data_IF_395845435476
#
_entry.id   IF_395845435476
#
_cell.length_a   1.000
_cell.length_b   1.000
_cell.length_c   1.000
_cell.angle_alpha   90.00
_cell.angle_beta   90.00
_cell.angle_gamma   90.00
#
_symmetry.space_group_name_H-M   'P 1'
#
loop_
_entity.id
_entity.type
_entity.pdbx_description
1 polymer ?
#
# COMPACT_ATOMS: atom_id res chain seq x y z
N UNK A 1 40.64 -36.78 3.24
CA UNK A 1 40.26 -35.38 4.12
C UNK A 1 39.66 -35.56 5.43
N UNK A 2 40.70 -34.99 6.70
CA UNK A 2 39.49 -35.43 7.62
C UNK A 2 39.09 -34.09 7.94
N UNK A 3 37.34 -34.44 7.85
CA UNK A 3 36.13 -34.13 7.94
C UNK A 3 35.80 -33.43 8.94
N UNK A 4 36.71 -33.47 10.30
CA UNK A 4 36.41 -33.49 11.71
C UNK A 4 37.65 -33.05 12.88
N UNK A 5 37.60 -32.02 12.95
CA UNK A 5 38.62 -31.68 13.83
C UNK A 5 38.19 -31.23 15.55
N UNK A 6 38.91 -31.70 16.85
CA UNK A 6 38.48 -31.60 18.05
C UNK A 6 39.59 -30.95 18.83
N UNK A 7 39.35 -30.17 19.34
CA UNK A 7 39.78 -28.71 20.42
C UNK A 7 39.71 -29.49 21.37
N UNK A 8 40.51 -29.32 22.81
CA UNK A 8 39.86 -28.90 24.17
C UNK A 8 40.89 -27.95 24.18
N UNK A 9 40.23 -27.18 25.47
CA UNK A 9 41.35 -25.86 26.06
C UNK A 9 40.07 -25.91 28.01
N UNK A 10 40.79 -27.09 28.57
CA UNK A 10 40.55 -27.12 30.05
C UNK A 10 39.26 -28.03 29.98
N UNK A 11 38.19 -27.34 30.39
CA UNK A 11 37.57 -28.48 30.65
C UNK A 11 36.13 -28.21 29.13
N UNK A 12 36.44 -26.65 28.17
CA UNK A 12 36.03 -26.73 26.86
C UNK A 12 36.13 -27.79 26.13
N UNK A 13 34.99 -28.56 25.40
CA UNK A 13 35.65 -29.01 24.38
C UNK A 13 34.61 -28.97 22.81
N UNK A 14 35.71 -28.52 22.05
CA UNK A 14 35.38 -28.31 20.74
C UNK A 14 35.18 -29.34 19.65
N UNK A 15 34.07 -29.96 18.93
CA UNK A 15 33.93 -30.18 17.79
C UNK A 15 33.79 -30.51 16.33
N UNK A 16 34.45 -29.56 15.47
CA UNK A 16 33.92 -29.01 14.21
C UNK A 16 34.33 -30.36 13.22
N UNK A 17 32.51 -30.54 12.79
CA UNK A 17 32.22 -30.92 11.77
C UNK A 17 32.55 -29.91 10.48
N UNK A 18 33.46 -30.01 9.43
CA UNK A 18 33.50 -28.62 8.82
C UNK A 18 32.35 -28.73 7.49
N UNK A 19 32.14 -29.69 7.16
CA UNK A 19 30.45 -29.98 6.28
C UNK A 19 29.53 -29.00 6.93
N UNK A 20 29.16 -29.66 8.34
CA UNK A 20 28.03 -28.46 9.27
C UNK A 20 28.59 -27.43 9.10
N UNK A 21 29.74 -26.83 9.57
CA UNK A 21 30.33 -25.27 9.95
C UNK A 21 29.87 -24.70 8.36
N UNK A 22 30.09 -25.01 7.57
CA UNK A 22 30.37 -24.76 6.04
C UNK A 22 28.20 -24.89 5.81
N UNK A 23 27.17 -25.75 5.91
CA UNK A 23 26.02 -25.44 6.27
C UNK A 23 25.41 -24.21 7.20
N UNK A 24 26.12 -24.32 8.23
CA UNK A 24 25.70 -23.30 9.65
C UNK A 24 26.05 -21.71 8.62
N UNK A 25 27.30 -21.57 8.49
CA UNK A 25 27.64 -20.62 7.51
C UNK A 25 26.84 -19.91 6.76
N UNK A 26 26.61 -20.68 5.58
CA UNK A 26 25.70 -20.48 4.61
C UNK A 26 24.05 -20.57 4.38
N UNK A 27 23.49 -21.03 5.89
CA UNK A 27 22.08 -20.59 6.35
C UNK A 27 22.36 -19.68 7.13
N UNK A 28 23.02 -18.81 8.15
CA UNK A 28 22.91 -17.94 8.79
C UNK A 28 23.26 -16.77 7.78
N UNK A 29 24.19 -16.42 6.83
CA UNK A 29 24.35 -15.70 5.58
C UNK A 29 23.18 -15.57 4.80
N UNK A 30 22.64 -16.59 4.86
CA UNK A 30 21.07 -16.11 3.61
C UNK A 30 19.81 -15.50 4.88
N UNK A 31 20.15 -16.03 6.03
CA UNK A 31 18.95 -15.01 6.86
C UNK A 31 18.93 -13.48 7.18
N UNK A 32 20.69 -13.67 7.39
CA UNK A 32 21.48 -12.15 7.35
C UNK A 32 20.98 -11.07 6.04
N UNK A 33 21.11 -11.75 4.81
CA UNK A 33 20.62 -11.29 3.42
C UNK A 33 19.40 -10.47 3.53
N UNK A 34 18.63 -11.92 3.94
CA UNK A 34 16.76 -11.98 3.73
C UNK A 34 16.77 -10.45 5.20
N UNK A 35 17.20 -10.47 5.97
CA UNK A 35 16.99 -9.56 7.15
C UNK A 35 17.57 -8.02 6.39
N UNK A 36 18.57 -8.06 5.25
CA UNK A 36 18.85 -7.18 5.14
C UNK A 36 18.43 -6.02 3.87
N UNK A 37 17.81 -7.21 2.95
CA UNK A 37 16.56 -6.98 2.57
C UNK A 37 15.57 -6.38 2.79
N UNK A 38 14.81 -6.75 3.70
CA UNK A 38 13.82 -6.55 4.41
C UNK A 38 13.79 -4.62 5.09
N UNK A 39 15.40 -4.61 5.42
CA UNK A 39 15.64 -3.18 5.42
C UNK A 39 15.58 -2.56 4.70
N UNK A 40 16.02 -2.62 3.72
CA UNK A 40 16.26 -1.88 2.33
C UNK A 40 15.06 -1.84 1.84
N UNK A 41 14.18 -2.64 2.08
CA UNK A 41 12.99 -2.34 1.25
C UNK A 41 11.49 -1.72 2.35
N UNK A 42 11.69 -1.28 3.59
CA UNK A 42 11.50 -0.75 4.25
C UNK A 42 12.16 1.00 4.19
N UNK A 43 12.87 1.09 3.86
CA UNK A 43 13.59 2.43 3.53
C UNK A 43 13.56 2.85 2.39
N UNK A 44 13.23 2.11 1.53
CA UNK A 44 12.39 2.76 0.40
C UNK A 44 11.09 3.00 0.28
N UNK A 45 10.37 2.54 1.11
CA UNK A 45 9.10 2.95 1.58
C UNK A 45 8.80 4.12 2.20
N UNK A 46 10.00 4.71 3.45
CA UNK A 46 10.24 5.61 4.16
C UNK A 46 10.39 7.05 3.09
N UNK A 47 11.39 6.29 1.96
CA UNK A 47 11.74 7.37 1.20
C UNK A 47 10.45 7.68 0.20
N UNK A 48 9.85 7.12 -0.01
CA UNK A 48 8.70 7.70 -0.65
C UNK A 48 7.70 8.12 -0.35
N UNK A 49 7.34 7.70 0.93
CA UNK A 49 6.73 8.41 1.66
C UNK A 49 7.23 10.16 2.32
N UNK A 50 8.15 10.23 2.37
CA UNK A 50 9.02 11.53 2.65
C UNK A 50 8.76 12.33 0.71
N UNK A 51 9.15 11.65 0.13
CA UNK A 51 9.17 12.07 -1.30
C UNK A 51 7.40 12.87 -1.60
N UNK A 52 6.41 11.76 -1.30
CA UNK A 52 4.88 12.57 -1.07
C UNK A 52 5.10 13.47 -0.48
N UNK A 53 5.48 13.25 0.98
CA UNK A 53 5.58 14.73 1.76
C UNK A 53 6.10 16.05 0.64
N UNK A 54 6.59 16.14 0.25
CA UNK A 54 7.54 17.23 -0.27
C UNK A 54 6.84 17.92 -1.24
N UNK A 55 6.29 16.38 -2.32
CA UNK A 55 5.40 16.62 -3.61
C UNK A 55 3.68 17.41 -2.90
N UNK A 56 3.36 17.13 -2.22
CA UNK A 56 2.05 17.65 -1.30
C UNK A 56 2.42 19.31 -0.68
N UNK A 57 3.86 19.63 -0.07
CA UNK A 57 3.74 20.48 0.15
C UNK A 57 3.88 21.46 -1.27
N UNK A 58 4.48 21.10 -2.09
CA UNK A 58 4.43 22.24 -3.28
C UNK A 58 2.68 22.12 -3.88
N UNK A 59 2.90 24.07 -4.13
CA UNK A 59 1.65 24.41 -4.76
C UNK A 59 0.68 23.81 -5.69
N UNK A 60 -0.12 23.28 -5.14
CA UNK A 60 -1.05 22.41 -5.98
C UNK A 60 -1.02 23.42 -7.76
N UNK A 61 -1.03 22.98 -8.96
CA UNK A 61 -1.50 23.83 -10.58
C UNK A 61 -2.99 23.38 -10.67
N UNK A 62 -3.36 24.57 -10.69
CA UNK A 62 -4.99 24.78 -11.15
C UNK A 62 -4.92 23.42 -12.29
N UNK A 63 -6.12 22.36 -12.38
CA UNK A 63 -6.31 21.42 -13.06
C UNK A 63 -6.71 21.70 -14.49
N UNK A 64 -7.06 22.74 -14.95
CA UNK A 64 -7.11 23.41 -16.41
C UNK A 64 -5.53 23.90 -16.91
N UNK A 65 -4.56 24.10 -15.83
CA UNK A 65 -2.89 23.91 -16.39
C UNK A 65 -2.56 23.07 -17.37
N UNK A 66 -3.36 22.01 -17.35
CA UNK A 66 -3.07 20.36 -17.96
C UNK A 66 -3.03 20.73 -19.37
N UNK A 67 -1.70 20.78 -20.59
CA UNK A 67 -2.35 20.52 -21.65
C UNK A 67 -3.52 19.43 -22.22
N UNK A 68 -4.43 19.45 -22.94
CA UNK A 68 -5.01 18.76 -23.61
C UNK A 68 -4.66 17.55 -24.21
N UNK A 69 -3.52 17.62 -24.84
CA UNK A 69 -2.63 16.53 -25.11
C UNK A 69 -2.32 15.87 -24.28
N UNK A 70 -1.95 16.19 -23.13
CA UNK A 70 -1.62 15.03 -21.80
C UNK A 70 -3.06 14.27 -21.17
N UNK A 71 -4.08 14.64 -21.38
CA UNK A 71 -5.77 14.29 -20.93
C UNK A 71 -5.67 12.84 -21.51
N UNK A 72 -4.65 11.91 -21.54
CA UNK A 72 -5.17 10.35 -21.93
C UNK A 72 -4.93 9.00 -20.83
N UNK A 73 -5.04 8.34 -20.75
CA UNK A 73 -4.89 7.15 -19.94
C UNK A 73 -3.55 7.32 -19.39
N UNK A 74 -2.92 6.53 -20.68
CA UNK A 74 -1.74 6.00 -20.91
C UNK A 74 -0.58 6.99 -20.30
N UNK A 75 -0.71 8.69 -19.68
CA UNK A 75 0.07 9.18 -19.47
C UNK A 75 0.81 9.64 -18.80
N UNK A 76 2.03 8.50 -17.84
CA UNK A 76 2.61 8.10 -16.70
C UNK A 76 3.09 9.52 -16.34
N UNK A 77 3.10 10.94 -17.04
CA UNK A 77 3.33 12.03 -16.22
C UNK A 77 2.57 12.71 -15.70
N UNK A 78 1.52 12.34 -15.53
CA UNK A 78 0.68 12.95 -14.57
C UNK A 78 0.82 12.38 -13.11
N UNK A 79 0.85 10.87 -13.15
CA UNK A 79 0.75 10.02 -12.06
C UNK A 79 1.15 10.79 -10.75
N UNK A 80 0.58 11.25 -9.82
CA UNK A 80 0.57 11.51 -8.53
C UNK A 80 1.04 13.37 -8.33
N UNK A 81 0.33 13.93 -9.74
CA UNK A 81 0.82 15.36 -9.51
C UNK A 81 -0.60 15.71 -8.96
N UNK A 82 -0.35 17.12 -8.19
CA UNK A 82 -0.87 17.66 -7.44
C UNK A 82 -2.02 18.98 -7.67
N UNK A 83 -3.27 18.65 -7.90
CA UNK A 83 -3.87 19.63 -8.51
C UNK A 83 -4.60 19.80 -7.71
N UNK A 84 -5.14 21.55 -7.95
CA UNK A 84 -6.01 21.88 -7.67
C UNK A 84 -7.59 22.27 -8.25
N UNK A 85 -8.71 22.34 -7.77
CA UNK A 85 -9.98 22.46 -9.01
C UNK A 85 -10.79 23.31 -8.06
N UNK A 86 -12.06 23.74 -8.88
CA UNK A 86 -12.84 24.70 -8.14
C UNK A 86 -14.17 23.66 -9.26
N UNK A 87 -15.40 23.36 -7.89
CA UNK A 87 -16.74 23.01 -8.33
C UNK A 87 -17.20 22.56 -7.38
N UNK A 88 -18.25 21.66 -7.66
CA UNK A 88 -19.01 20.81 -6.90
C UNK A 88 -19.52 19.15 -7.24
N UNK A 89 -19.48 18.80 -5.72
CA UNK A 89 -19.67 17.37 -6.10
C UNK A 89 -20.94 16.75 -6.37
N UNK A 90 -21.29 15.84 -7.80
CA UNK A 90 -22.73 15.32 -7.76
C UNK A 90 -23.23 14.35 -6.70
N UNK A 91 -23.32 15.01 -5.42
CA UNK A 91 -23.96 13.75 -4.17
C UNK A 91 -24.38 12.87 -4.75
N UNK A 92 -25.62 12.72 -5.68
CA UNK A 92 -26.80 11.69 -5.48
C UNK A 92 -25.92 10.71 -6.73
N UNK A 93 -24.97 11.01 -7.28
CA UNK A 93 -24.10 9.88 -8.00
C UNK A 93 -22.74 9.46 -7.82
N UNK A 94 -22.75 9.37 -6.61
CA UNK A 94 -21.97 8.28 -5.78
C UNK A 94 -21.39 7.44 -6.02
N UNK A 95 -20.39 6.36 -5.96
CA UNK A 95 -19.73 5.21 -6.23
C UNK A 95 -19.19 4.46 -5.26
N UNK A 96 -19.76 3.39 -4.71
CA UNK A 96 -18.51 2.72 -3.78
C UNK A 96 -18.18 1.29 -4.47
N UNK A 97 -17.19 1.24 -4.31
CA UNK A 97 -15.92 0.21 -4.74
C UNK A 97 -15.93 -0.68 -3.59
N UNK A 98 -16.30 -1.99 -3.81
CA UNK A 98 -16.58 -3.00 -3.00
C UNK A 98 -15.50 -3.78 -2.24
N UNK A 99 -15.62 -4.49 -0.89
CA UNK A 99 -14.77 -5.27 -0.66
C UNK A 99 -13.20 -4.62 -0.96
N UNK A 100 -13.20 -3.10 -0.26
CA UNK A 100 -12.15 -2.38 0.03
C UNK A 100 -11.58 -2.30 1.30
N UNK A 101 -10.47 -3.21 1.70
CA UNK A 101 -9.64 -3.55 2.98
C UNK A 101 -8.83 -2.30 3.41
N UNK A 102 -8.98 -1.73 4.73
CA UNK A 102 -8.15 -0.76 5.49
C UNK A 102 -7.61 -1.18 6.78
N UNK A 103 -6.89 -1.58 7.50
CA UNK A 103 -6.42 -1.78 8.40
C UNK A 103 -7.36 -3.10 9.30
N UNK A 104 -7.12 -4.36 8.57
CA UNK A 104 -8.08 -5.53 9.12
C UNK A 104 -9.88 -5.29 8.49
N UNK A 105 -9.95 -4.33 8.45
CA UNK A 105 -11.63 -4.21 8.16
C UNK A 105 -12.14 -3.88 6.39
N UNK A 106 -12.97 -4.22 6.52
CA UNK A 106 -13.71 -4.27 5.15
C UNK A 106 -14.44 -3.02 5.22
N UNK A 107 -14.74 -2.58 3.64
CA UNK A 107 -15.63 -1.29 3.99
C UNK A 107 -15.38 -0.94 2.46
N UNK A 108 -15.89 0.06 2.22
CA UNK A 108 -16.79 0.96 0.85
C UNK A 108 -15.26 1.59 0.42
N UNK A 109 -14.40 1.71 -0.74
CA UNK A 109 -13.97 2.89 -1.28
C UNK A 109 -15.35 3.89 -1.94
N UNK A 110 -15.06 5.43 -1.81
CA UNK A 110 -16.20 6.35 -1.90
C UNK A 110 -15.26 7.12 -2.93
N UNK A 111 -16.01 7.16 -3.76
CA UNK A 111 -16.13 8.18 -5.26
C UNK A 111 -16.84 9.05 -5.88
N UNK A 112 -16.88 10.10 -5.85
CA UNK A 112 -17.93 10.72 -6.27
C UNK A 112 -17.74 12.17 -7.43
N UNK A 113 -18.63 12.18 -8.52
CA UNK A 113 -18.28 12.83 -9.21
C UNK A 113 -18.17 14.54 -8.98
N UNK A 114 -17.08 14.92 -9.30
CA UNK A 114 -17.30 16.36 -9.50
C UNK A 114 -17.08 17.36 -10.49
N UNK A 115 -18.03 18.15 -10.67
CA UNK A 115 -18.07 18.89 -12.01
C UNK A 115 -17.76 20.28 -12.02
N UNK A 116 -16.83 20.42 -12.66
CA UNK A 116 -15.78 21.53 -12.90
C UNK A 116 -16.17 22.83 -13.18
N UNK A 117 -16.24 23.90 -12.40
CA UNK A 117 -16.83 25.53 -12.39
C UNK A 117 -16.28 25.52 -13.54
N UNK A 118 -15.10 25.62 -14.36
CA UNK A 118 -14.57 26.32 -15.68
C UNK A 118 -14.83 25.72 -16.98
N UNK A 119 -15.58 24.63 -17.03
CA UNK A 119 -15.91 23.88 -18.03
C UNK A 119 -16.93 22.61 -18.19
N UNK A 120 -17.45 22.69 -17.02
CA UNK A 120 -18.89 22.02 -16.63
C UNK A 120 -18.72 20.28 -17.42
N UNK A 121 -16.97 20.09 -17.14
CA UNK A 121 -16.57 18.66 -17.18
C UNK A 121 -16.56 17.86 -15.68
N UNK A 122 -17.10 16.65 -15.96
CA UNK A 122 -16.88 15.99 -14.61
C UNK A 122 -15.73 14.86 -14.76
N UNK A 123 -15.13 14.88 -13.93
CA UNK A 123 -14.00 14.25 -12.72
C UNK A 123 -14.43 13.03 -11.77
N UNK A 124 -13.62 12.24 -11.61
CA UNK A 124 -14.14 11.20 -10.77
C UNK A 124 -13.08 11.59 -9.33
N UNK A 125 -13.81 11.66 -8.39
CA UNK A 125 -13.04 12.37 -7.32
C UNK A 125 -13.12 11.20 -5.77
N UNK A 126 -11.65 10.30 -5.66
CA UNK A 126 -11.66 9.68 -5.05
C UNK A 126 -11.95 9.94 -3.45
N UNK A 127 -12.91 10.04 -2.59
CA UNK A 127 -13.58 10.96 -1.48
C UNK A 127 -12.13 9.84 -0.04
N UNK A 128 -12.07 8.64 -0.39
CA UNK A 128 -11.25 7.87 0.68
C UNK A 128 -12.21 6.22 1.07
N UNK A 129 -12.13 6.06 2.25
CA UNK A 129 -12.69 4.88 2.54
C UNK A 129 -13.57 5.23 3.44
N UNK A 130 -14.87 4.53 3.54
CA UNK A 130 -15.64 3.70 5.10
C UNK A 130 -15.71 2.67 5.30
N UNK A 131 -16.10 2.81 6.68
CA UNK A 131 -16.43 1.51 7.02
C UNK A 131 -17.42 1.00 7.18
N UNK A 132 -17.49 -0.84 7.66
CA UNK A 132 -19.03 -1.60 6.67
C UNK A 132 -19.17 -2.34 5.69
N UNK A 133 -19.97 -3.12 6.16
CA UNK A 133 -20.42 -4.51 5.62
C UNK A 133 -21.92 -4.31 5.47
N UNK A 134 -22.44 -3.10 4.66
CA UNK A 134 -24.41 -2.78 4.81
C UNK A 134 -24.85 -3.66 3.80
N UNK A 135 -26.10 -3.87 3.75
CA UNK A 135 -26.71 -5.01 3.08
C UNK A 135 -26.97 -3.83 1.43
N UNK A 136 -27.50 -4.37 0.74
CA UNK A 136 -27.08 -4.04 -0.91
C UNK A 136 -28.32 -2.79 -0.74
N UNK A 137 -29.15 -2.54 0.13
CA UNK A 137 -30.62 -1.87 -0.06
C UNK A 137 -30.05 -0.72 1.09
N UNK A 138 -28.46 -0.81 1.66
CA UNK A 138 -28.39 0.53 2.86
C UNK A 138 -27.55 1.08 2.72
N UNK A 139 -27.30 2.31 1.59
CA UNK A 139 -25.83 3.13 1.62
C UNK A 139 -25.06 3.64 2.89
N UNK A 140 -23.76 3.65 3.14
CA UNK A 140 -23.22 4.07 4.09
C UNK A 140 -23.40 5.80 3.93
N UNK A 141 -23.75 6.38 5.48
CA UNK A 141 -24.11 7.48 5.65
C UNK A 141 -22.86 7.93 4.69
N UNK A 142 -23.00 8.49 4.02
CA UNK A 142 -22.00 9.41 3.18
C UNK A 142 -22.69 11.18 3.63
N UNK A 143 -21.76 12.09 4.26
CA UNK A 143 -22.41 13.10 4.36
C UNK A 143 -21.59 13.96 3.40
N UNK A 144 -23.54 14.99 2.71
CA UNK A 144 -22.76 15.20 1.11
C UNK A 144 -22.27 17.06 1.70
N UNK A 145 -20.62 17.44 0.66
CA UNK A 145 -20.56 18.51 0.67
C UNK A 145 -21.48 19.33 -0.58
N UNK A 146 -21.95 20.14 0.30
CA UNK A 146 -23.29 21.09 -0.75
C UNK A 146 -22.43 22.63 -1.21
N UNK A 147 -22.51 22.90 -2.35
CA UNK A 147 -21.80 24.28 -3.31
C UNK A 147 -21.03 24.58 -3.84
N UNK A 148 -20.35 25.33 -4.34
CA UNK A 148 -19.18 24.84 -5.24
C UNK A 148 -17.83 24.84 -3.32
N UNK A 149 -17.10 24.00 -3.77
CA UNK A 149 -15.70 23.95 -3.41
C UNK A 149 -14.73 24.25 -4.06
N UNK A 150 -13.49 24.82 -3.57
CA UNK A 150 -12.33 24.59 -3.74
C UNK A 150 -11.23 23.30 -3.78
N UNK A 151 -11.05 22.16 -4.10
CA UNK A 151 -10.47 20.76 -3.86
C UNK A 151 -9.40 21.04 -4.22
N UNK A 152 -8.18 20.26 -3.30
CA UNK A 152 -7.05 19.53 -3.87
C UNK A 152 -6.97 18.28 -3.75
N UNK A 153 -6.14 17.61 -4.88
CA UNK A 153 -6.12 15.93 -4.89
C UNK A 153 -4.79 16.03 -5.57
N UNK A 154 -4.64 14.36 -5.87
CA UNK A 154 -3.33 14.08 -6.90
C UNK A 154 -4.04 12.68 -7.62
N UNK A 155 -4.07 13.50 -9.06
CA UNK A 155 -3.93 12.58 -10.33
C UNK A 155 -3.61 11.04 -9.84
N UNK A 156 -4.76 10.15 -10.37
CA UNK A 156 -4.13 8.87 -10.04
C UNK A 156 -4.64 8.73 -11.51
N UNK A 157 -3.67 8.03 -12.43
CA UNK A 157 -3.70 7.17 -13.66
C UNK A 157 -4.02 5.85 -13.64
N UNK A 158 -5.22 5.13 -14.00
CA UNK A 158 -5.30 3.66 -13.94
C UNK A 158 -3.88 3.13 -14.73
N UNK A 159 -3.59 2.00 -14.39
CA UNK A 159 -2.37 1.08 -14.91
C UNK A 159 -2.95 0.62 -16.13
N UNK A 160 -2.60 0.76 -17.55
CA UNK A 160 -3.66 -0.11 -18.47
C UNK A 160 -3.78 -1.48 -18.02
N UNK A 161 -3.35 -2.62 -17.60
CA UNK A 161 -3.36 -3.69 -16.98
C UNK A 161 -4.29 -4.17 -16.08
N UNK A 162 -5.30 -3.03 -15.48
CA UNK A 162 -5.18 -2.78 -14.27
C UNK A 162 -6.48 -3.93 -14.28
N UNK A 163 -6.21 -5.05 -13.45
CA UNK A 163 -7.97 -6.40 -12.93
C UNK A 163 -9.03 -6.13 -12.90
N UNK A 164 -9.78 -5.61 -13.76
CA UNK A 164 -11.23 -5.11 -13.87
C UNK A 164 -11.64 -6.69 -13.74
N UNK A 165 -12.16 -6.31 -12.17
CA UNK A 165 -13.04 -7.53 -11.48
C UNK A 165 -14.59 -7.60 -11.94
N UNK A 166 -15.05 -7.80 -13.39
CA UNK A 166 -16.23 -8.57 -13.56
C UNK A 166 -17.64 -8.55 -12.41
N UNK A 167 -18.37 -7.08 -12.60
CA UNK A 167 -19.40 -6.64 -11.28
C UNK A 167 -21.03 -6.98 -12.26
N UNK A 168 -22.14 -6.85 -11.45
CA UNK A 168 -23.16 -7.12 -12.02
C UNK A 168 -23.76 -5.25 -11.43
N UNK A 169 -23.31 -4.89 -12.48
CA UNK A 169 -23.69 -3.42 -11.87
C UNK A 169 -25.08 -3.03 -12.23
N UNK A 170 -25.85 -2.16 -11.30
CA UNK A 170 -27.09 -1.98 -11.74
C UNK A 170 -27.33 -0.32 -11.28
N UNK A 171 -27.45 0.35 -12.77
CA UNK A 171 -27.75 1.20 -13.36
C UNK A 171 -28.52 2.47 -13.18
N UNK A 172 -29.64 1.55 -12.31
CA UNK A 172 -30.51 2.34 -11.72
C UNK A 172 -30.49 2.71 -10.12
N UNK A 173 -29.86 2.19 -9.42
CA UNK A 173 -29.64 1.88 -8.28
C UNK A 173 -28.45 3.06 -7.82
N UNK A 174 -28.43 3.83 -7.13
CA UNK A 174 -27.54 5.02 -6.37
C UNK A 174 -27.45 4.71 -4.75
N UNK A 175 -26.26 5.27 -4.13
CA UNK A 175 -24.97 4.60 -4.74
C UNK A 175 -24.54 3.46 -5.74
N UNK A 176 -23.70 3.71 -7.14
CA UNK A 176 -23.28 2.84 -7.75
C UNK A 176 -22.39 1.86 -7.03
N UNK A 177 -22.61 0.59 -7.23
CA UNK A 177 -21.77 -0.28 -6.52
C UNK A 177 -21.22 -1.37 -7.81
N UNK A 178 -19.89 -0.81 -7.57
CA UNK A 178 -18.77 -1.78 -8.31
C UNK A 178 -17.68 -2.47 -7.66
N UNK A 179 -16.94 -3.32 -8.15
CA UNK A 179 -15.52 -3.87 -7.66
C UNK A 179 -14.10 -3.00 -8.25
N UNK A 180 -14.57 -2.50 -9.38
CA UNK A 180 -13.44 -1.73 -9.74
C UNK A 180 -13.31 0.02 -10.43
N UNK A 181 -13.01 0.31 -10.15
CA UNK A 181 -13.46 2.19 -11.22
C UNK A 181 -12.59 1.59 -12.05
N UNK A 182 -14.19 1.50 -13.05
CA UNK A 182 -14.05 1.71 -14.11
C UNK A 182 -15.01 2.40 -15.38
N UNK A 183 -13.80 3.47 -15.64
CA UNK A 183 -13.90 5.12 -15.95
C UNK A 183 -15.38 5.34 -16.76
N UNK A 184 -15.18 4.67 -18.15
CA UNK A 184 -15.68 4.37 -19.23
C UNK A 184 -17.06 4.25 -19.03
N UNK A 185 -16.70 2.53 -17.99
CA UNK A 185 -18.17 2.33 -17.75
C UNK A 185 -19.45 3.04 -17.20
N UNK A 186 -18.84 4.30 -16.54
CA UNK A 186 -19.63 5.02 -15.32
C UNK A 186 -19.18 6.21 -16.54
N UNK A 187 -19.02 6.50 -17.74
CA UNK A 187 -19.28 7.72 -18.33
C UNK A 187 -20.39 6.99 -18.82
N UNK A 188 -20.51 6.05 -19.53
CA UNK A 188 -21.57 5.50 -20.40
C UNK A 188 -23.02 5.29 -19.15
N UNK A 189 -23.29 5.06 -17.98
CA UNK A 189 -23.96 5.31 -17.17
C UNK A 189 -24.33 6.70 -16.87
N UNK A 190 -23.34 7.26 -16.61
CA UNK A 190 -24.35 8.90 -16.95
C UNK A 190 -24.32 9.68 -17.33
N UNK A 191 -24.32 8.92 -19.18
CA UNK A 191 -24.33 9.65 -19.93
C UNK A 191 -23.74 11.20 -20.43
N UNK A 192 -22.62 10.91 -19.83
CA UNK A 192 -21.87 12.59 -19.51
C UNK A 192 -19.93 11.94 -20.00
N UNK A 193 -19.18 12.68 -20.28
CA UNK A 193 -18.14 12.35 -20.73
C UNK A 193 -16.90 12.63 -19.11
N UNK A 194 -15.82 12.19 -18.58
CA UNK A 194 -15.35 11.73 -17.71
C UNK A 194 -13.83 11.97 -18.07
N UNK A 195 -12.96 12.26 -17.16
CA UNK A 195 -11.52 12.41 -17.22
C UNK A 195 -11.14 11.34 -17.34
N UNK A 196 -9.64 10.93 -18.11
CA UNK A 196 -9.55 9.48 -18.45
C UNK A 196 -9.05 9.18 -16.95
N UNK A 197 -9.13 9.68 -15.70
CA UNK A 197 -8.07 9.83 -14.31
C UNK A 197 -9.07 9.89 -13.00
N UNK A 198 -8.43 9.52 -12.07
CA UNK A 198 -9.08 10.21 -10.99
C UNK A 198 -8.32 11.16 -10.14
N UNK A 199 -8.97 11.44 -9.16
CA UNK A 199 -8.34 12.75 -8.25
C UNK A 199 -8.54 11.91 -6.79
N UNK A 200 -7.32 11.86 -5.72
CA UNK A 200 -7.65 10.77 -4.86
C UNK A 200 -7.45 12.63 -4.09
N UNK A 201 -8.52 12.87 -2.88
CA UNK A 201 -8.55 14.06 -2.10
C UNK A 201 -6.96 13.93 -1.31
N UNK A 202 -6.31 15.19 -0.97
CA UNK A 202 -5.76 15.48 -0.10
C UNK A 202 -6.00 15.45 1.43
N UNK A 203 -5.68 15.28 2.16
CA UNK A 203 -6.25 15.65 3.49
C UNK A 203 -6.48 17.19 3.58
N UNK A 204 -7.57 17.09 4.50
CA UNK A 204 -8.02 18.14 5.34
C UNK A 204 -9.03 18.94 4.00
N UNK A 205 -9.40 17.85 3.24
CA UNK A 205 -9.85 18.55 1.93
C UNK A 205 -11.96 18.35 2.51
N UNK A 206 -12.49 19.31 1.94
CA UNK A 206 -14.29 18.93 2.11
C UNK A 206 -15.09 17.99 1.63
N UNK A 207 -15.46 16.96 2.38
CA UNK A 207 -15.50 15.90 2.02
C UNK A 207 -14.99 14.65 2.10
N UNK A 208 -13.55 14.66 2.54
CA UNK A 208 -12.28 13.62 2.30
C UNK A 208 -13.06 12.73 3.82
N UNK A 209 -12.46 11.46 3.77
CA UNK A 209 -12.73 10.32 4.52
C UNK A 209 -11.67 9.71 4.48
N UNK A 210 -11.10 8.56 5.42
CA UNK A 210 -10.24 7.92 5.58
C UNK A 210 -9.42 7.93 4.55
N UNK A 211 -8.16 7.98 4.27
CA UNK A 211 -7.28 7.86 3.36
C UNK A 211 -6.92 6.56 3.43
N UNK A 212 -6.68 5.62 2.13
CA UNK A 212 -6.50 4.40 2.51
C UNK A 212 -5.28 3.71 1.04
N UNK A 213 -5.33 4.41 0.27
CA UNK A 213 -4.82 4.08 -1.09
C UNK A 213 -3.05 4.24 -1.01
N UNK A 214 -2.51 3.30 -1.02
CA UNK A 214 -0.77 2.81 -0.83
C UNK A 214 -0.05 3.39 -0.96
N UNK A 215 0.33 4.63 -1.41
CA UNK A 215 1.20 5.74 -1.40
C UNK A 215 1.31 5.94 0.13
N UNK A 216 0.12 6.16 1.00
CA UNK A 216 -0.31 6.55 2.18
C UNK A 216 0.19 5.41 3.28
N UNK A 217 0.02 4.17 2.94
CA UNK A 217 -0.03 2.92 3.35
C UNK A 217 1.00 2.06 3.23
N UNK A 218 2.16 2.37 3.45
CA UNK A 218 3.58 1.93 3.06
C UNK A 218 3.59 0.68 4.33
N UNK A 219 2.80 -0.32 4.41
CA UNK A 219 3.26 -0.49 6.10
C UNK A 219 5.05 -0.98 5.88
N UNK A 220 5.41 -0.04 6.86
CA UNK A 220 7.06 -0.04 6.83
C UNK A 220 7.44 -1.13 8.38
N UNK A 221 6.79 -1.58 9.00
CA UNK A 221 6.11 -2.03 10.84
C UNK A 221 6.41 -3.16 10.15
N UNK A 222 5.63 -3.94 8.84
CA UNK A 222 5.86 -5.15 8.20
C UNK A 222 6.97 -5.92 7.89
N UNK A 223 7.91 -4.92 7.20
CA UNK A 223 9.06 -5.37 6.53
C UNK A 223 10.14 -5.38 7.72
N UNK A 224 10.18 -4.26 8.74
CA UNK A 224 10.96 -4.50 10.01
C UNK A 224 10.73 -5.46 10.90
N UNK A 225 9.31 -6.23 10.63
CA UNK A 225 8.86 -7.55 12.05
C UNK A 225 9.42 -8.52 10.89
N UNK A 226 9.39 -8.83 10.02
CA UNK A 226 10.16 -9.97 9.22
C UNK A 226 11.54 -9.53 9.31
N UNK A 227 12.44 -8.31 9.25
CA UNK A 227 14.07 -8.30 9.37
C UNK A 227 14.28 -8.54 10.77
N UNK A 228 13.61 -8.36 11.75
CA UNK A 228 14.25 -8.91 13.37
C UNK A 228 13.84 -10.23 13.12
N UNK A 229 12.75 -11.05 12.47
CA UNK A 229 12.48 -12.18 12.55
C UNK A 229 13.73 -13.09 11.72
N UNK A 230 14.22 -12.53 10.72
CA UNK A 230 15.39 -12.89 9.82
C UNK A 230 16.60 -13.24 10.54
N UNK A 231 16.94 -12.21 11.50
CA UNK A 231 18.21 -11.76 12.18
C UNK A 231 17.88 -12.98 12.90
N UNK A 232 16.86 -12.96 14.08
CA UNK A 232 16.58 -14.17 15.03
C UNK A 232 16.65 -15.58 14.74
N UNK A 233 16.65 -15.54 13.65
CA UNK A 233 16.65 -17.10 13.33
C UNK A 233 18.07 -17.31 12.55
N UNK A 234 19.11 -16.49 12.18
CA UNK A 234 20.16 -16.57 11.84
C UNK A 234 21.24 -16.40 13.12
N UNK A 235 20.60 -15.54 14.50
CA UNK A 235 21.29 -15.83 15.65
C UNK A 235 20.67 -17.28 15.99
N UNK A 236 19.42 -17.81 16.40
CA UNK A 236 19.06 -19.04 16.53
C UNK A 236 19.88 -20.36 15.84
N UNK A 237 20.24 -20.50 14.75
CA UNK A 237 21.17 -20.97 13.76
C UNK A 237 22.18 -21.27 14.55
N UNK A 238 23.14 -19.76 14.75
CA UNK A 238 24.45 -19.99 15.32
C UNK A 238 24.51 -20.42 16.87
N UNK A 239 23.70 -20.03 17.54
CA UNK A 239 23.52 -20.47 18.90
C UNK A 239 23.01 -21.95 18.82
N UNK A 240 22.49 -22.63 18.25
CA UNK A 240 22.33 -24.37 17.95
C UNK A 240 23.30 -24.86 17.69
N UNK A 241 24.02 -24.40 16.69
CA UNK A 241 25.27 -25.30 16.36
C UNK A 241 26.30 -24.73 17.22
N UNK A 242 26.29 -24.11 18.07
CA UNK A 242 27.54 -23.71 18.84
C UNK A 242 27.15 -24.50 20.45
N UNK A 243 25.88 -24.61 20.71
CA UNK A 243 25.50 -25.54 21.17
C UNK A 243 26.06 -27.41 20.80
N UNK A 244 25.68 -27.29 19.99
CA UNK A 244 25.86 -28.92 18.96
C UNK A 244 27.36 -28.70 19.01
N UNK A 245 28.21 -28.06 18.61
CA UNK A 245 29.47 -28.24 18.21
C UNK A 245 30.21 -28.25 19.39
N UNK A 246 29.99 -28.07 21.09
CA UNK A 246 30.55 -28.04 21.96
C UNK A 246 30.17 -28.86 23.44
N UNK A 247 30.86 -28.84 24.17
CA UNK A 247 30.07 -29.33 25.49
C UNK A 247 29.33 -28.55 26.33
N UNK A 248 29.19 -26.82 26.20
CA UNK A 248 28.12 -26.23 26.74
C UNK A 248 27.12 -26.09 27.59
N UNK A 249 26.67 -27.28 26.89
CA UNK A 249 25.19 -27.68 27.35
C UNK A 249 25.29 -28.36 28.57
N UNK A 250 26.37 -29.48 28.30
CA UNK A 250 26.39 -30.50 29.03
C UNK A 250 27.06 -29.25 30.90
N UNK A 251 27.82 -28.63 29.94
CA UNK A 251 28.58 -27.16 31.47
C UNK A 251 27.65 -26.84 32.50
N UNK A 252 26.84 -26.51 31.36
CA UNK A 252 25.35 -25.49 32.11
C UNK A 252 24.62 -26.31 33.20
N UNK A 253 24.40 -27.60 32.59
CA UNK A 253 23.40 -28.25 33.45
C UNK A 253 24.16 -29.00 34.48
N UNK A 254 25.49 -28.68 35.29
CA UNK A 254 26.17 -29.59 35.96
C UNK A 254 26.81 -30.59 36.43
N UNK A 255 26.44 -31.34 34.51
CA UNK A 255 27.12 -32.54 34.40
C UNK A 255 28.68 -32.53 34.29
N UNK A 256 29.20 -33.84 34.70
CA UNK A 256 30.73 -33.51 34.51
C UNK A 256 30.61 -34.04 33.04
N UNK A 257 31.77 -33.71 32.16
CA UNK A 257 31.76 -34.21 30.84
C UNK A 257 32.69 -35.02 30.63
#
# INVERSE_FOLDING_TARGET
MKLRSEHSIGIFHIRINWLFAVCVFMTATAFARLGLWQLDRASEKVDAQAALVIESSLNAAPIESIPAGHLHRANPELQNQHVSMQGEFVNDRAILLLAEFFQGMIGYGVVTPFRLESNDQLILVSRGWTTGILPPDTPPDLRPVSGPVEITGQIFVPPENARVLASQIDASVWPLRMRSLEIDVIADIIDEPLFPFEIRLTEDQDGVLVRHWPAVNADVNQNLSYSVQWFSLGLLVLFASLLASTNLWALLRGSKP
#
